data_IF_430341329383
#
_entry.id   IF_430341329383
#
_cell.length_a   1.000
_cell.length_b   1.000
_cell.length_c   1.000
_cell.angle_alpha   90.00
_cell.angle_beta   90.00
_cell.angle_gamma   90.00
#
_symmetry.space_group_name_H-M   'P 1'
#
loop_
_entity.id
_entity.type
_entity.pdbx_description
1 polymer ?
#
# COMPACT_ATOMS: atom_id res chain seq x y z
N UNK A 1 14.96 -10.62 9.61
CA UNK A 1 14.86 -9.01 9.34
C UNK A 1 15.99 -8.50 8.64
N UNK A 2 16.20 -7.84 7.73
CA UNK A 2 17.22 -7.34 6.58
C UNK A 2 16.70 -5.87 6.90
N UNK A 3 17.37 -5.02 7.25
CA UNK A 3 17.22 -3.68 6.63
C UNK A 3 18.30 -2.77 5.86
N UNK A 4 17.82 -1.96 4.75
CA UNK A 4 18.55 -1.78 3.61
C UNK A 4 18.28 -0.23 3.63
N UNK A 5 19.66 0.52 2.96
CA UNK A 5 18.90 1.67 2.94
C UNK A 5 19.68 2.30 1.72
N UNK A 6 18.42 3.13 0.72
CA UNK A 6 19.47 3.18 -0.61
C UNK A 6 18.27 4.82 -1.28
N UNK A 7 19.48 5.82 -0.97
CA UNK A 7 19.33 6.72 -1.84
C UNK A 7 18.41 6.88 -3.20
N UNK A 8 17.39 7.81 -3.56
CA UNK A 8 16.66 7.74 -4.70
C UNK A 8 15.92 8.91 -4.55
N UNK A 9 15.31 9.31 -6.16
CA UNK A 9 14.93 10.83 -5.76
C UNK A 9 13.39 10.33 -6.45
N UNK A 10 12.51 11.33 -5.66
CA UNK A 10 11.38 11.24 -5.09
C UNK A 10 10.50 10.62 -7.18
N UNK A 11 9.40 9.92 -6.95
CA UNK A 11 8.46 9.75 -7.81
C UNK A 11 7.17 9.39 -7.30
N UNK A 12 6.02 10.16 -8.25
CA UNK A 12 4.83 10.03 -7.72
C UNK A 12 4.29 8.33 -7.70
N UNK A 13 4.93 7.66 -8.63
CA UNK A 13 4.23 6.56 -8.47
C UNK A 13 5.40 5.71 -7.93
N UNK A 14 4.88 5.52 -6.74
CA UNK A 14 5.93 4.54 -5.15
C UNK A 14 6.96 3.27 -5.82
N UNK A 15 5.71 2.23 -6.57
CA UNK A 15 6.81 1.48 -6.76
C UNK A 15 7.02 1.05 -7.87
N UNK A 16 7.15 2.67 -8.69
CA UNK A 16 8.29 2.22 -9.74
C UNK A 16 9.78 3.05 -9.47
N UNK A 17 9.69 3.80 -8.59
CA UNK A 17 10.92 3.81 -8.00
C UNK A 17 12.41 2.80 -7.94
N UNK A 18 13.05 3.08 -8.67
CA UNK A 18 14.15 2.26 -9.03
C UNK A 18 14.34 0.90 -7.98
N UNK A 19 14.95 1.42 -6.61
CA UNK A 19 15.40 0.35 -5.93
C UNK A 19 13.83 -0.68 -4.64
N UNK A 20 13.03 0.28 -5.09
CA UNK A 20 11.36 -0.29 -4.65
C UNK A 20 10.91 -1.05 -5.73
N UNK A 21 10.92 -0.60 -6.84
CA UNK A 21 10.84 -1.72 -8.05
C UNK A 21 11.35 -2.63 -7.84
N UNK A 22 12.97 -2.77 -7.73
CA UNK A 22 13.73 -4.02 -7.33
C UNK A 22 13.13 -4.80 -6.11
N UNK A 23 12.65 -4.59 -5.28
CA UNK A 23 12.42 -5.38 -4.07
C UNK A 23 11.25 -5.75 -4.46
N UNK A 24 10.48 -4.65 -5.15
CA UNK A 24 8.47 -5.14 -5.54
C UNK A 24 9.17 -6.81 -6.49
N UNK A 25 9.88 -6.60 -7.18
CA UNK A 25 10.42 -7.74 -8.14
C UNK A 25 10.67 -8.88 -8.01
N UNK A 26 11.26 -8.83 -6.74
CA UNK A 26 12.47 -9.65 -5.06
C UNK A 26 11.21 -10.63 -5.05
N UNK A 27 9.94 -9.96 -4.65
CA UNK A 27 9.37 -10.68 -3.25
C UNK A 27 7.55 -10.57 -4.10
N UNK A 28 7.37 -10.08 -5.31
CA UNK A 28 6.13 -10.44 -5.64
C UNK A 28 5.58 -12.21 -6.49
N UNK A 29 4.59 -12.05 -6.24
CA UNK A 29 4.63 -13.48 -6.54
C UNK A 29 2.77 -14.25 -6.59
N UNK A 30 2.77 -15.10 -7.42
CA UNK A 30 1.54 -15.34 -7.43
C UNK A 30 0.42 -14.55 -7.83
N UNK A 31 -0.82 -14.58 -7.03
CA UNK A 31 -2.07 -13.75 -7.19
C UNK A 31 -1.59 -12.49 -6.96
N UNK A 32 -1.26 -11.24 -7.36
CA UNK A 32 -1.14 -10.09 -6.58
C UNK A 32 -2.62 -8.91 -6.56
N UNK A 33 -2.52 -8.60 -5.46
CA UNK A 33 -3.57 -7.04 -5.95
C UNK A 33 -3.21 -5.40 -5.54
N UNK A 34 -3.51 -4.58 -6.04
CA UNK A 34 -3.01 -3.32 -5.62
C UNK A 34 -4.58 -2.31 -5.19
N UNK A 35 -4.90 -2.05 -3.71
CA UNK A 35 -5.76 -1.50 -3.56
C UNK A 35 -5.64 0.27 -3.96
N UNK A 36 -4.42 0.87 -3.92
CA UNK A 36 -4.07 1.85 -4.12
C UNK A 36 -3.25 2.34 -5.69
N UNK A 37 -3.41 2.02 -6.60
CA UNK A 37 -2.60 1.76 -7.92
C UNK A 37 -2.33 2.76 -8.27
N UNK A 38 -2.96 3.95 -8.70
CA UNK A 38 -3.17 5.02 -9.08
C UNK A 38 -2.87 4.63 -10.64
N UNK A 39 -1.62 4.59 -11.01
CA UNK A 39 -1.29 4.68 -12.83
C UNK A 39 -0.45 3.40 -13.27
N UNK A 40 0.17 2.48 -11.58
CA UNK A 40 0.84 1.44 -11.74
C UNK A 40 -0.11 -0.13 -11.93
N UNK A 41 0.93 -0.62 -12.65
CA UNK A 41 0.51 -2.43 -13.51
C UNK A 41 0.72 -3.27 -12.89
N UNK A 42 1.63 -3.24 -11.96
CA UNK A 42 2.32 -4.13 -11.54
C UNK A 42 1.46 -5.56 -10.83
N UNK A 43 0.89 -5.07 -9.99
CA UNK A 43 -0.36 -5.97 -9.85
C UNK A 43 -1.42 -7.07 -10.78
N UNK A 44 -1.46 -8.01 -10.62
CA UNK A 44 -2.64 -8.64 -11.63
C UNK A 44 -3.89 -7.77 -11.48
N UNK A 45 -4.35 -7.57 -10.20
CA UNK A 45 -5.81 -6.70 -9.99
C UNK A 45 -5.11 -5.41 -9.28
N UNK A 46 -5.69 -4.06 -10.21
CA UNK A 46 -5.80 -2.81 -9.34
C UNK A 46 -6.90 -2.12 -8.88
N UNK A 47 -7.06 -1.50 -7.96
CA UNK A 47 -8.22 -0.39 -7.71
C UNK A 47 -7.79 0.90 -7.42
N UNK A 48 -8.35 1.94 -7.85
CA UNK A 48 -8.23 3.34 -7.08
C UNK A 48 -9.50 3.94 -6.91
N UNK A 49 -9.50 4.96 -6.20
CA UNK A 49 -10.83 5.54 -6.09
C UNK A 49 -11.30 6.44 -6.98
N UNK A 50 -10.06 7.02 -7.84
CA UNK A 50 -10.09 8.09 -8.76
C UNK A 50 -10.38 7.16 -9.93
N UNK A 51 -11.58 7.30 -10.53
CA UNK A 51 -11.97 6.88 -11.81
C UNK A 51 -11.49 6.93 -13.00
N UNK A 52 -9.79 8.52 -12.89
CA UNK A 52 -9.10 8.96 -13.80
C UNK A 52 -8.46 7.76 -14.07
N UNK A 53 -7.56 7.12 -13.68
CA UNK A 53 -6.96 6.10 -13.31
C UNK A 53 -7.60 4.78 -14.56
N UNK A 54 -6.61 4.61 -15.20
CA UNK A 54 -6.74 2.77 -15.83
C UNK A 54 -6.01 1.76 -14.83
N UNK A 55 -7.03 1.36 -14.00
CA UNK A 55 -7.41 0.37 -12.97
C UNK A 55 -8.54 -0.83 -13.52
N UNK A 56 -7.88 -2.05 -13.00
CA UNK A 56 -9.20 -3.16 -13.19
C UNK A 56 -11.12 -2.46 -12.21
N UNK A 57 -10.94 -1.91 -10.78
CA UNK A 57 -11.66 -1.40 -10.33
C UNK A 57 -11.15 -0.12 -9.54
N UNK A 58 -12.39 0.87 -9.35
CA UNK A 58 -13.07 1.96 -9.35
C UNK A 58 -13.97 2.32 -8.00
N UNK A 59 -13.32 1.79 -6.85
CA UNK A 59 -13.77 1.69 -5.16
C UNK A 59 -13.09 2.17 -4.31
N UNK A 60 -13.91 2.21 -3.50
CA UNK A 60 -13.16 2.17 -1.87
C UNK A 60 -12.35 1.08 -1.40
N UNK A 61 -11.02 1.48 -0.71
CA UNK A 61 -10.01 0.12 -0.90
C UNK A 61 -10.31 -0.83 -0.16
N UNK A 62 -11.50 -0.41 0.81
CA UNK A 62 -11.58 -1.52 1.79
C UNK A 62 -12.88 -2.05 1.12
N UNK A 63 -13.36 -1.60 0.34
CA UNK A 63 -14.70 -2.52 -0.53
C UNK A 63 -13.75 -3.27 -1.52
N UNK A 64 -13.34 -2.90 -2.16
CA UNK A 64 -12.38 -3.46 -3.15
C UNK A 64 -11.62 -4.58 -2.03
N UNK A 65 -11.25 -4.93 -0.98
CA UNK A 65 -10.58 -5.92 -0.17
C UNK A 65 -11.80 -7.04 0.12
N UNK A 66 -12.73 -6.29 0.42
CA UNK A 66 -13.83 -7.28 0.85
C UNK A 66 -14.06 -8.17 -0.57
N UNK A 67 -14.07 -7.91 -1.77
CA UNK A 67 -14.29 -8.62 -2.58
C UNK A 67 -13.34 -9.76 -2.81
N UNK A 68 -12.23 -10.46 -2.32
CA UNK A 68 -11.62 -11.31 -1.67
C UNK A 68 -11.95 -12.42 -0.76
N UNK A 69 -11.80 -13.64 -1.49
CA UNK A 69 -12.24 -14.42 -0.17
C UNK A 69 -11.01 -14.82 0.63
N UNK A 70 -11.01 -15.63 1.67
CA UNK A 70 -10.25 -16.00 2.60
C UNK A 70 -8.72 -16.43 1.94
N UNK A 71 -8.06 -16.33 2.48
CA UNK A 71 -6.74 -16.97 2.27
C UNK A 71 -6.35 -16.73 0.41
N UNK A 72 -6.91 -16.18 -0.53
CA UNK A 72 -6.64 -16.05 -1.92
C UNK A 72 -5.77 -15.08 -2.65
N UNK A 73 -5.15 -14.42 -1.86
CA UNK A 73 -4.10 -13.46 -2.58
C UNK A 73 -2.91 -13.84 -2.25
N UNK A 74 -2.23 -13.88 -3.03
CA UNK A 74 -0.71 -14.20 -2.40
C UNK A 74 0.53 -12.59 -1.99
N UNK A 75 -0.11 -11.58 -3.11
CA UNK A 75 0.38 -10.64 -2.29
C UNK A 75 -0.50 -8.96 -2.72
N UNK A 76 -0.24 -8.25 -2.08
CA UNK A 76 -0.89 -7.52 -1.28
C UNK A 76 0.35 -6.38 -1.83
N UNK A 77 0.44 -5.48 -2.62
CA UNK A 77 1.06 -4.20 -3.01
C UNK A 77 0.10 -3.05 -2.08
N UNK A 78 0.67 -1.97 -0.91
CA UNK A 78 -0.18 -1.52 -0.23
C UNK A 78 0.22 -0.39 0.47
N UNK A 79 0.25 0.89 -0.58
CA UNK A 79 0.38 2.44 -0.69
C UNK A 79 -0.41 2.93 -0.37
N UNK A 80 -0.79 3.22 0.75
CA UNK A 80 -2.40 3.66 1.35
C UNK A 80 -1.71 5.45 1.71
N UNK A 81 -2.71 6.46 1.30
CA UNK A 81 -2.35 7.24 2.28
C UNK A 81 -1.85 7.49 3.73
N UNK A 82 -0.63 8.09 4.11
CA UNK A 82 0.02 7.99 5.10
C UNK A 82 -0.91 8.52 6.01
N UNK A 83 -1.74 9.75 6.13
CA UNK A 83 -2.14 10.87 6.92
C UNK A 83 -3.16 11.10 6.64
N UNK A 84 -4.42 11.89 7.67
CA UNK A 84 -6.01 11.83 7.90
C UNK A 84 -5.84 13.29 6.63
N UNK A 85 -4.89 14.07 6.65
CA UNK A 85 -4.90 15.19 5.76
C UNK A 85 -4.81 14.84 3.89
N UNK A 86 -4.20 13.49 3.88
CA UNK A 86 -3.64 12.99 2.44
C UNK A 86 -4.85 12.40 2.50
N UNK A 87 -5.62 11.53 2.95
CA UNK A 87 -6.99 11.11 2.72
C UNK A 87 -8.28 11.99 2.73
N UNK A 88 -8.21 13.34 3.24
CA UNK A 88 -8.92 14.41 3.04
C UNK A 88 -8.99 14.78 1.79
N UNK A 89 -7.64 15.32 1.11
CA UNK A 89 -7.30 15.75 0.27
C UNK A 89 -7.83 14.65 -0.91
N UNK A 90 -7.79 13.30 -1.05
CA UNK A 90 -7.87 12.75 -1.90
C UNK A 90 -9.41 12.54 -2.11
N UNK A 91 -10.28 12.36 -1.49
CA UNK A 91 -11.54 12.43 -1.19
C UNK A 91 -12.22 14.09 -1.56
N UNK A 92 -11.89 15.04 -1.65
CA UNK A 92 -12.01 16.14 -1.63
C UNK A 92 -11.61 16.36 -2.96
N UNK A 93 -10.65 16.21 -3.50
CA UNK A 93 -10.62 16.26 -5.02
C UNK A 93 -11.36 15.63 -5.94
N UNK A 94 -12.09 14.62 -5.66
CA UNK A 94 -12.95 13.81 -6.01
C UNK A 94 -14.34 14.21 -5.98
N UNK A 95 -14.75 15.05 -5.13
CA UNK A 95 -16.31 15.59 -4.48
C UNK A 95 -16.74 14.94 -3.41
N UNK A 96 -16.22 14.00 -2.81
CA UNK A 96 -16.67 12.98 -2.12
C UNK A 96 -16.59 13.65 -0.71
N UNK A 97 -17.70 13.57 0.07
CA UNK A 97 -17.58 14.03 1.76
C UNK A 97 -16.60 13.20 2.51
N UNK A 98 -15.46 13.88 3.33
CA UNK A 98 -14.86 13.18 4.17
C UNK A 98 -15.75 13.38 5.40
N UNK A 99 -15.99 12.23 6.23
CA UNK A 99 -16.33 11.93 7.38
C UNK A 99 -15.10 11.59 8.48
N UNK A 100 -15.54 11.23 9.93
CA UNK A 100 -14.45 11.02 11.11
C UNK A 100 -13.98 10.00 10.64
N UNK A 101 -14.65 8.72 10.22
CA UNK A 101 -14.57 7.16 10.02
C UNK A 101 -13.05 7.16 8.80
N UNK A 102 -13.28 8.08 8.29
CA UNK A 102 -11.51 8.43 6.94
C UNK A 102 -10.79 8.68 6.83
N UNK A 103 -10.93 9.71 8.58
CA UNK A 103 -10.00 10.12 9.18
C UNK A 103 -9.10 9.68 10.10
N UNK A 104 -9.65 9.27 10.75
CA UNK A 104 -9.17 7.63 12.39
C UNK A 104 -8.30 6.60 11.81
N UNK A 105 -7.63 6.45 12.71
CA UNK A 105 -6.69 5.49 12.80
C UNK A 105 -7.54 4.35 12.44
N UNK A 106 -8.78 4.35 13.22
CA UNK A 106 -9.45 3.20 12.41
C UNK A 106 -9.89 2.75 11.00
N UNK A 107 -9.41 3.66 10.32
CA UNK A 107 -9.08 3.54 8.61
C UNK A 107 -8.63 2.50 8.32
N UNK A 108 -7.48 2.90 8.53
CA UNK A 108 -6.17 1.85 7.95
C UNK A 108 -5.87 0.38 9.15
N UNK A 109 -6.77 0.25 10.40
CA UNK A 109 -6.74 -1.13 10.72
C UNK A 109 -8.00 -2.04 10.43
N UNK A 110 -8.83 -0.93 9.53
CA UNK A 110 -9.96 -2.09 9.10
C UNK A 110 -9.14 -2.50 7.49
N UNK A 111 -8.62 -2.18 6.97
CA UNK A 111 -7.71 -2.56 6.10
C UNK A 111 -7.08 -3.51 6.11
N UNK A 112 -5.69 -3.45 7.02
CA UNK A 112 -5.51 -3.91 7.36
C UNK A 112 -5.87 -5.81 8.06
N UNK A 113 -7.24 -5.25 8.60
CA UNK A 113 -7.86 -6.67 9.06
C UNK A 113 -8.18 -7.30 7.54
N UNK A 114 -8.84 -6.73 7.12
CA UNK A 114 -8.93 -7.32 5.76
C UNK A 114 -7.59 -7.95 4.86
N UNK A 115 -6.68 -6.89 4.79
CA UNK A 115 -5.61 -7.73 4.38
C UNK A 115 -5.23 -9.25 4.72
N UNK A 116 -5.35 -9.17 6.05
CA UNK A 116 -4.67 -10.29 6.80
C UNK A 116 -5.88 -11.63 6.74
N UNK A 117 -6.58 -11.08 6.29
CA UNK A 117 -8.24 -12.53 5.76
C UNK A 117 -7.73 -12.81 4.47
N UNK A 118 -7.44 -12.05 3.67
CA UNK A 118 -6.74 -12.40 2.37
C UNK A 118 -5.97 -12.78 1.86
N UNK A 119 -4.74 -12.81 2.53
CA UNK A 119 -3.55 -12.82 1.98
C UNK A 119 -3.28 -14.56 2.73
N UNK A 120 -2.89 -15.42 1.98
CA UNK A 120 -2.21 -16.82 2.06
C UNK A 120 -1.48 -16.94 3.22
N UNK A 121 -1.36 -17.91 3.80
CA UNK A 121 -0.45 -18.12 4.64
C UNK A 121 1.28 -17.74 4.48
N UNK A 122 1.47 -18.46 3.62
CA UNK A 122 2.83 -17.91 2.99
C UNK A 122 3.11 -16.47 1.99
N UNK A 123 2.03 -15.89 2.03
CA UNK A 123 1.55 -14.52 1.17
C UNK A 123 2.38 -13.20 2.07
N UNK A 124 2.84 -12.96 0.64
CA UNK A 124 3.50 -11.22 0.84
C UNK A 124 2.66 -10.05 0.88
N UNK A 125 2.87 -8.98 2.27
CA UNK A 125 2.17 -8.03 1.50
C UNK A 125 3.79 -6.64 1.71
N UNK A 126 3.77 -5.91 0.57
CA UNK A 126 4.74 -5.11 0.52
C UNK A 126 3.76 -3.49 0.84
N UNK A 127 4.34 -3.35 1.81
CA UNK A 127 3.56 -1.79 2.76
C UNK A 127 4.53 -1.24 2.55
N UNK A 128 4.23 0.45 2.05
CA UNK A 128 4.87 1.87 1.83
C UNK A 128 4.38 2.08 3.28
N UNK A 129 4.92 3.43 3.95
CA UNK A 129 4.82 3.96 5.22
C UNK A 129 5.80 5.02 5.73
N UNK A 130 5.41 5.80 6.39
CA UNK A 130 6.56 6.96 7.08
C UNK A 130 7.21 6.14 8.57
N UNK A 131 6.67 5.24 9.04
CA UNK A 131 6.68 4.16 10.34
C UNK A 131 7.32 3.02 9.88
N UNK A 132 8.41 2.22 10.85
CA UNK A 132 8.46 0.78 10.76
C UNK A 132 7.61 -0.15 10.93
N UNK A 133 6.23 -0.10 11.32
CA UNK A 133 5.19 -1.07 11.69
C UNK A 133 4.80 -1.84 10.75
N UNK A 134 4.53 -1.56 9.33
CA UNK A 134 4.41 -2.58 8.70
C UNK A 134 2.39 -3.11 8.74
N UNK A 135 1.90 -3.77 8.02
CA UNK A 135 0.75 -4.94 8.64
C UNK A 135 0.63 -4.51 10.03
N UNK A 136 1.43 -5.46 10.72
CA UNK A 136 2.07 -5.30 12.66
C UNK A 136 1.72 -7.05 12.44
N UNK A 137 2.31 -7.03 13.66
CA UNK A 137 2.29 -8.71 14.73
C UNK A 137 0.70 -9.15 14.84
N UNK A 138 0.13 -8.01 15.30
CA UNK A 138 -1.30 -8.06 15.84
C UNK A 138 -2.26 -8.84 14.64
N UNK A 139 -1.38 -8.49 13.21
CA UNK A 139 -2.85 -8.82 12.11
C UNK A 139 -2.14 -10.63 11.74
N UNK A 140 -1.01 -10.84 12.31
CA UNK A 140 -0.27 -12.38 11.98
C UNK A 140 0.84 -12.32 10.98
N UNK A 141 1.01 -10.62 10.71
CA UNK A 141 2.53 -10.67 10.30
C UNK A 141 3.96 -10.23 10.59
N UNK A 142 4.85 -10.92 9.73
CA UNK A 142 5.85 -10.75 10.61
C UNK A 142 6.88 -9.76 9.94
N UNK A 143 7.95 -9.07 10.27
CA UNK A 143 8.78 -8.18 8.94
C UNK A 143 9.89 -9.30 8.74
N UNK A 144 10.29 -9.40 7.27
CA UNK A 144 10.98 -10.12 6.76
C UNK A 144 12.18 -8.46 6.16
N UNK A 145 11.81 -8.02 5.44
CA UNK A 145 12.93 -7.03 4.74
C UNK A 145 12.45 -5.43 5.33
N UNK A 146 13.18 -4.60 5.51
CA UNK A 146 12.80 -2.86 5.51
C UNK A 146 13.46 -2.60 4.49
N UNK A 147 13.02 -1.87 3.40
CA UNK A 147 14.10 -0.74 2.24
C UNK A 147 13.45 0.52 2.97
N UNK A 148 14.94 1.51 3.31
CA UNK A 148 14.57 3.10 3.70
C UNK A 148 14.85 3.46 2.52
N UNK A 149 13.91 4.15 1.88
CA UNK A 149 14.56 4.93 0.36
C UNK A 149 14.25 6.55 1.03
N UNK A 150 15.12 7.62 1.14
CA UNK A 150 16.04 8.56 1.89
C UNK A 150 15.35 9.53 0.20
N UNK A 151 14.29 10.44 0.23
CA UNK A 151 15.12 11.36 -1.13
C UNK A 151 15.51 12.63 -0.43
N UNK A 152 16.17 13.02 -0.88
CA UNK A 152 16.40 14.60 -0.94
C UNK A 152 15.72 15.91 -0.88
N UNK A 153 15.85 17.13 0.12
CA UNK A 153 15.44 17.86 -0.30
C UNK A 153 14.11 18.31 0.60
N UNK A 154 13.39 19.20 0.04
CA UNK A 154 11.81 19.43 1.05
C UNK A 154 10.71 18.58 1.01
N UNK A 155 11.13 17.27 0.49
CA UNK A 155 10.08 16.41 0.82
C UNK A 155 9.73 15.47 1.80
N UNK A 156 9.06 14.95 2.13
CA UNK A 156 9.23 14.25 3.73
C UNK A 156 9.59 13.31 3.28
N UNK A 157 10.90 12.95 4.36
CA UNK A 157 12.70 12.42 3.53
C UNK A 157 12.27 10.35 3.62
N UNK A 158 11.10 9.66 3.92
CA UNK A 158 11.08 8.23 4.00
C UNK A 158 10.52 7.65 3.57
N UNK A 159 10.44 6.91 2.17
CA UNK A 159 9.52 6.13 1.79
C UNK A 159 10.27 4.53 2.96
N UNK A 160 9.37 3.93 3.96
CA UNK A 160 10.08 2.83 4.60
C UNK A 160 8.82 1.57 4.35
N UNK A 161 9.74 0.79 3.16
CA UNK A 161 9.05 -0.48 2.43
C UNK A 161 9.30 -1.40 3.13
N UNK A 162 8.30 -2.62 3.70
CA UNK A 162 8.08 -3.53 4.66
C UNK A 162 7.59 -4.64 3.99
N UNK A 163 8.44 -5.97 4.12
CA UNK A 163 7.82 -6.89 3.77
C UNK A 163 7.31 -7.83 4.60
#
# INVERSE_FOLDING_TARGET
MTINRVWSMPNKHTFLIKPIKELVDKYIHGYSIDPFANECKIANVTNDIDNSYDTSFHMDAIDFLKMFADKSVDTVLYDPPYSPRQVSESYKKLGMSVNMETTQASYWAKQKAEISRIVTPNGIVISCGWNSGGIGKKYGFEIQEILLVPHGGAHNDLSLIHI
#
